data_IF_662633166912
#
_entry.id   IF_662633166912
#
_cell.length_a   1.000
_cell.length_b   1.000
_cell.length_c   1.000
_cell.angle_alpha   90.00
_cell.angle_beta   90.00
_cell.angle_gamma   90.00
#
_symmetry.space_group_name_H-M   'P 1'
#
loop_
_entity.id
_entity.type
_entity.pdbx_description
1 polymer ?
#
# COMPACT_ATOMS: atom_id res chain seq x y z
N UNK A 1 67.79 -4.39 19.54
CA UNK A 1 66.75 -3.69 19.03
C UNK A 1 66.56 -4.16 17.34
N UNK A 2 65.22 -4.87 17.54
CA UNK A 2 63.67 -4.52 16.30
C UNK A 2 62.95 -6.12 16.60
N UNK A 3 61.87 -5.56 17.04
CA UNK A 3 60.84 -6.58 16.81
C UNK A 3 60.17 -6.75 15.51
N UNK A 4 59.11 -7.53 14.92
CA UNK A 4 58.14 -7.71 14.65
C UNK A 4 57.16 -8.76 14.87
N UNK A 5 56.52 -8.49 15.49
CA UNK A 5 55.34 -9.47 15.54
C UNK A 5 54.02 -9.22 14.48
N UNK A 6 53.69 -9.72 13.45
CA UNK A 6 52.46 -9.98 12.87
C UNK A 6 51.34 -11.22 13.03
N UNK A 7 50.68 -10.69 13.82
CA UNK A 7 49.25 -11.72 14.02
C UNK A 7 48.59 -11.54 12.52
N UNK A 8 48.09 -12.46 11.96
CA UNK A 8 46.96 -12.70 10.35
C UNK A 8 46.01 -13.24 11.53
N UNK A 9 45.37 -12.21 12.02
CA UNK A 9 43.23 -12.88 12.25
C UNK A 9 43.14 -12.99 10.99
N UNK A 10 42.52 -13.81 10.54
CA UNK A 10 41.63 -13.56 9.29
C UNK A 10 40.26 -13.39 10.27
N UNK A 11 40.03 -12.03 9.82
CA UNK A 11 38.59 -11.00 9.97
C UNK A 11 37.75 -11.98 8.86
N UNK A 12 36.72 -12.08 9.31
CA UNK A 12 35.48 -12.26 8.52
C UNK A 12 34.87 -11.15 8.75
N UNK A 13 35.61 -9.82 7.18
CA UNK A 13 34.71 -8.63 7.13
C UNK A 13 33.58 -9.18 5.92
N UNK A 14 32.54 -9.62 7.03
CA UNK A 14 31.33 -9.11 6.05
C UNK A 14 30.97 -7.63 5.90
N UNK A 15 31.60 -7.80 3.98
CA UNK A 15 31.13 -6.15 3.61
C UNK A 15 29.21 -5.83 3.51
N UNK A 16 28.65 -5.58 4.38
CA UNK A 16 27.92 -4.73 4.69
C UNK A 16 27.97 -3.51 4.00
N UNK A 17 28.87 -3.47 2.72
CA UNK A 17 28.76 -2.14 2.13
C UNK A 17 27.94 -1.80 0.60
N UNK A 18 27.20 -2.87 0.70
CA UNK A 18 26.44 -3.05 -0.87
C UNK A 18 25.06 -2.16 -0.70
N UNK A 19 24.20 -2.50 0.33
CA UNK A 19 22.89 -1.60 0.39
C UNK A 19 22.86 -1.45 1.98
N UNK A 20 23.04 -0.17 2.29
CA UNK A 20 21.98 0.70 3.59
C UNK A 20 20.47 0.57 3.56
N UNK A 21 19.74 -0.70 3.36
CA UNK A 21 18.43 -0.44 3.45
C UNK A 21 17.62 0.17 5.22
N UNK A 22 18.57 0.60 5.96
CA UNK A 22 17.43 0.64 7.55
C UNK A 22 16.84 2.48 7.06
N UNK A 23 15.93 2.43 7.72
CA UNK A 23 14.62 3.53 7.15
C UNK A 23 14.16 3.29 6.16
N UNK A 24 14.26 2.41 5.30
CA UNK A 24 13.69 2.62 3.70
C UNK A 24 12.79 1.68 3.95
N UNK A 25 11.57 2.28 3.49
CA UNK A 25 9.98 1.57 2.82
C UNK A 25 10.39 0.48 2.50
N UNK A 26 9.28 -0.42 3.36
CA UNK A 26 9.45 -2.05 2.89
C UNK A 26 8.46 -2.14 1.78
N UNK A 27 7.95 -2.33 0.81
CA UNK A 27 6.78 -2.31 0.46
C UNK A 27 6.43 -3.41 0.63
N UNK A 28 7.15 -4.87 0.47
CA UNK A 28 6.67 -6.23 0.52
C UNK A 28 5.98 -6.92 2.12
N UNK A 29 6.32 -5.68 3.35
CA UNK A 29 5.28 -5.69 4.24
C UNK A 29 3.79 -5.86 3.78
N UNK A 30 2.90 -5.10 2.92
CA UNK A 30 1.81 -4.98 2.47
C UNK A 30 1.57 -6.28 1.74
N UNK A 31 0.21 -6.93 2.57
CA UNK A 31 0.15 -8.26 1.56
C UNK A 31 -0.24 -8.15 0.40
N UNK A 32 0.31 -9.20 -0.71
CA UNK A 32 0.00 -9.35 -1.58
C UNK A 32 -1.13 -9.02 -2.12
N UNK A 33 -2.30 -10.00 -1.63
CA UNK A 33 -3.74 -9.98 -1.53
C UNK A 33 -4.58 -8.52 -1.36
N UNK A 34 -3.41 -7.28 -1.01
CA UNK A 34 -4.22 -6.06 -0.52
C UNK A 34 -4.51 -5.50 -1.79
N UNK A 35 -3.05 -5.75 -2.93
CA UNK A 35 -2.76 -4.99 -4.12
C UNK A 35 -3.74 -5.83 -5.22
N UNK A 36 -4.12 -6.99 -5.50
CA UNK A 36 -4.94 -7.90 -6.13
C UNK A 36 -6.09 -7.53 -5.90
N UNK A 37 -6.58 -7.31 -3.92
CA UNK A 37 -8.18 -6.93 -4.41
C UNK A 37 -8.39 -5.34 -4.88
N UNK A 38 -7.74 -4.10 -4.16
CA UNK A 38 -7.83 -3.07 -5.11
C UNK A 38 -7.63 -2.97 -6.48
N UNK A 39 -6.63 -3.94 -6.90
CA UNK A 39 -6.56 -3.48 -8.62
C UNK A 39 -7.84 -4.16 -9.39
N UNK A 40 -8.51 -5.28 -8.67
CA UNK A 40 -9.63 -6.51 -9.08
C UNK A 40 -10.99 -4.98 -9.36
N UNK A 41 -10.78 -4.30 -8.52
CA UNK A 41 -11.86 -3.56 -7.93
C UNK A 41 -11.92 -2.43 -9.10
N UNK A 42 -10.58 -1.85 -9.11
CA UNK A 42 -10.11 -0.48 -10.03
C UNK A 42 -10.23 -0.95 -11.75
N UNK A 43 -10.14 -2.30 -11.86
CA UNK A 43 -10.46 -2.62 -13.47
C UNK A 43 -11.99 -2.88 -13.46
N UNK A 44 -12.69 -3.58 -12.52
CA UNK A 44 -13.88 -3.03 -12.72
C UNK A 44 -14.62 -1.83 -13.12
N UNK A 45 -14.31 -0.83 -12.34
CA UNK A 45 -14.59 0.22 -12.43
C UNK A 45 -14.32 0.93 -13.49
N UNK A 46 -12.59 0.88 -13.95
CA UNK A 46 -12.50 0.95 -15.15
C UNK A 46 -12.97 0.78 -16.61
N UNK A 47 -13.38 -0.82 -16.38
CA UNK A 47 -14.02 -1.21 -17.40
C UNK A 47 -15.76 -0.95 -17.54
N UNK A 48 -16.26 -0.17 -16.46
CA UNK A 48 -17.53 0.32 -16.26
C UNK A 48 -17.50 1.63 -16.84
N UNK A 49 -16.86 2.05 -16.73
CA UNK A 49 -16.51 3.86 -16.85
C UNK A 49 -15.79 4.29 -17.81
N UNK A 50 -14.88 3.86 -18.14
CA UNK A 50 -14.09 4.04 -19.50
C UNK A 50 -13.29 4.82 -19.04
N UNK A 51 -12.74 5.49 -18.00
CA UNK A 51 -11.70 6.41 -17.17
C UNK A 51 -10.88 5.66 -16.13
N UNK A 52 -9.99 5.50 -16.10
CA UNK A 52 -9.15 5.22 -14.98
C UNK A 52 -8.57 5.80 -13.91
N UNK A 53 -9.26 7.13 -14.19
CA UNK A 53 -8.77 8.33 -13.11
C UNK A 53 -9.82 8.86 -12.82
N UNK A 54 -11.01 8.79 -13.18
CA UNK A 54 -12.04 9.44 -12.76
C UNK A 54 -12.78 8.88 -11.56
N UNK A 55 -12.11 8.06 -11.26
CA UNK A 55 -11.89 8.10 -9.39
C UNK A 55 -11.44 9.31 -8.63
N UNK A 56 -10.87 10.23 -9.35
CA UNK A 56 -10.29 11.23 -8.49
C UNK A 56 -11.55 12.33 -9.01
N UNK A 57 -12.08 12.45 -9.47
CA UNK A 57 -13.81 13.29 -9.98
C UNK A 57 -14.59 13.35 -8.64
N UNK A 58 -14.85 12.12 -8.21
CA UNK A 58 -15.36 11.92 -6.82
C UNK A 58 -15.39 12.23 -5.70
N UNK A 59 -16.01 13.22 -5.16
CA UNK A 59 -16.42 13.67 -3.85
C UNK A 59 -16.02 12.72 -2.90
N UNK A 60 -14.84 12.92 -2.14
CA UNK A 60 -14.45 12.04 -0.80
C UNK A 60 -16.11 11.71 0.20
N UNK A 61 -16.55 12.17 0.02
CA UNK A 61 -17.89 11.95 0.69
C UNK A 61 -18.44 10.62 0.05
N UNK A 62 -18.58 10.58 -1.02
CA UNK A 62 -19.20 9.38 -1.75
C UNK A 62 -18.34 8.48 -1.45
N UNK A 63 -17.24 8.49 -1.21
CA UNK A 63 -16.10 7.17 -1.00
C UNK A 63 -16.36 6.87 0.38
N UNK A 64 -16.35 7.57 1.35
CA UNK A 64 -16.89 7.30 3.09
C UNK A 64 -18.21 6.92 2.43
N UNK A 65 -19.48 7.27 2.28
CA UNK A 65 -20.25 6.32 2.15
C UNK A 65 -20.65 5.27 1.68
N UNK A 66 -19.41 4.96 0.23
CA UNK A 66 -19.55 3.76 -0.27
C UNK A 66 -18.86 2.39 0.66
N UNK A 67 -17.63 3.19 1.62
CA UNK A 67 -16.88 2.55 2.16
C UNK A 67 -17.66 1.64 3.16
N UNK A 68 -18.86 2.70 3.99
CA UNK A 68 -19.36 2.30 5.06
C UNK A 68 -20.52 1.59 4.58
N UNK A 69 -21.31 1.48 3.37
CA UNK A 69 -22.12 0.43 2.83
C UNK A 69 -21.46 -1.00 2.90
N UNK A 70 -19.91 -0.99 2.08
CA UNK A 70 -19.43 -2.00 2.01
C UNK A 70 -19.32 -2.57 3.39
N UNK A 71 -19.05 -2.17 4.38
CA UNK A 71 -18.80 -2.16 6.00
C UNK A 71 -20.00 -2.89 6.44
N UNK A 72 -20.89 -2.31 6.25
CA UNK A 72 -21.93 -3.02 6.91
C UNK A 72 -23.16 -4.39 6.16
N UNK A 73 -22.77 -4.49 4.70
CA UNK A 73 -22.71 -5.61 4.19
C UNK A 73 -22.12 -6.81 4.83
N UNK A 74 -20.35 -6.43 4.91
CA UNK A 74 -19.93 -7.69 5.12
C UNK A 74 -19.91 -7.67 6.84
N UNK A 75 -20.20 -6.95 7.83
CA UNK A 75 -20.91 -7.52 8.74
C UNK A 75 -22.06 -7.88 9.16
N UNK A 76 -23.06 -8.14 7.79
CA UNK A 76 -24.40 -9.03 7.86
C UNK A 76 -23.96 -9.99 6.98
N UNK A 77 -22.51 -11.01 7.31
CA UNK A 77 -22.21 -11.91 6.64
C UNK A 77 -22.37 -12.12 4.73
N UNK A 78 -22.62 -11.21 4.24
CA UNK A 78 -22.69 -10.72 2.60
C UNK A 78 -20.91 -10.92 2.51
N UNK A 79 -20.99 -11.54 1.30
CA UNK A 79 -19.44 -11.77 0.98
C UNK A 79 -19.03 -10.98 -0.34
N UNK A 80 -20.02 -10.88 -1.28
CA UNK A 80 -19.91 -10.42 -2.58
C UNK A 80 -20.95 -9.11 -2.66
N UNK A 81 -20.24 -8.26 -3.33
CA UNK A 81 -21.20 -7.07 -4.03
C UNK A 81 -22.02 -7.74 -5.23
N UNK A 82 -23.44 -7.21 -5.21
CA UNK A 82 -24.34 -7.60 -5.92
C UNK A 82 -24.08 -7.17 -7.50
N UNK A 83 -23.79 -6.32 -7.88
CA UNK A 83 -23.16 -5.11 -8.72
C UNK A 83 -21.67 -5.87 -9.77
N UNK A 84 -21.09 -6.03 -8.92
CA UNK A 84 -19.60 -6.33 -9.38
C UNK A 84 -19.09 -7.88 -9.20
N UNK A 85 -20.27 -8.73 -8.60
CA UNK A 85 -19.39 -9.74 -8.03
C UNK A 85 -18.58 -10.21 -7.23
N UNK A 86 -17.45 -9.09 -6.77
CA UNK A 86 -16.30 -9.12 -5.87
C UNK A 86 -17.06 -8.93 -4.25
N UNK A 87 -15.91 -9.02 -3.78
CA UNK A 87 -16.10 -9.23 -2.20
C UNK A 87 -16.15 -7.88 -1.67
N UNK A 88 -16.89 -7.51 -0.33
CA UNK A 88 -17.15 -6.46 -0.12
C UNK A 88 -15.83 -5.82 0.96
N UNK A 89 -15.05 -6.97 0.98
CA UNK A 89 -13.79 -6.65 1.79
C UNK A 89 -12.68 -5.56 0.70
N UNK A 90 -13.02 -6.08 -0.57
CA UNK A 90 -11.87 -4.94 -1.53
C UNK A 90 -12.43 -4.18 -2.28
N UNK A 91 -13.89 -3.85 -2.12
CA UNK A 91 -14.76 -2.35 -2.53
C UNK A 91 -14.08 -1.86 -1.22
N UNK A 92 -14.08 -2.19 0.06
CA UNK A 92 -14.10 -1.44 1.39
C UNK A 92 -12.21 -1.04 1.20
N UNK A 93 -11.38 -1.79 0.85
CA UNK A 93 -10.34 -1.67 0.67
C UNK A 93 -9.77 -0.70 -0.72
N UNK A 94 -10.38 -0.99 -1.06
CA UNK A 94 -10.38 -0.07 -2.92
C UNK A 94 -10.52 1.44 -2.29
N UNK A 95 -11.87 2.19 -1.39
CA UNK A 95 -12.47 3.23 -1.48
C UNK A 95 -11.74 3.64 -0.27
N UNK A 96 -11.04 3.10 0.91
CA UNK A 96 -10.10 3.27 1.83
C UNK A 96 -8.72 3.65 1.18
N UNK A 97 -8.42 3.06 -0.02
CA UNK A 97 -7.13 3.91 -0.64
C UNK A 97 -7.39 4.72 -1.45
N UNK A 98 -8.42 5.16 -2.03
CA UNK A 98 -8.78 6.39 -2.96
C UNK A 98 -9.19 7.51 -1.43
N UNK A 99 -9.54 7.46 -0.59
CA UNK A 99 -9.51 8.20 0.81
C UNK A 99 -8.30 8.77 1.17
N UNK A 100 -7.24 7.77 1.56
CA UNK A 100 -5.80 8.12 1.62
C UNK A 100 -5.07 8.61 1.09
N UNK A 101 -5.10 8.18 -0.44
CA UNK A 101 -4.83 9.34 -1.68
C UNK A 101 -5.64 10.89 -1.63
N UNK A 102 -6.99 10.98 -2.01
CA UNK A 102 -7.56 12.06 -1.77
C UNK A 102 -7.06 12.93 -0.26
N UNK A 103 -6.93 12.31 0.92
CA UNK A 103 -6.97 13.12 2.22
C UNK A 103 -5.22 13.67 2.48
N UNK A 104 -4.54 12.51 1.72
CA UNK A 104 -2.68 12.38 2.11
C UNK A 104 -2.24 13.67 1.88
N UNK A 105 -2.39 14.78 2.61
CA UNK A 105 -1.46 15.83 2.53
C UNK A 105 -0.35 15.53 3.77
N UNK A 106 0.13 14.52 4.03
CA UNK A 106 1.07 14.37 5.25
C UNK A 106 2.45 14.37 5.07
N UNK A 107 3.29 14.10 3.77
CA UNK A 107 4.38 13.90 3.56
C UNK A 107 5.20 15.15 3.12
N UNK A 108 4.84 16.19 2.59
CA UNK A 108 5.68 17.79 2.31
C UNK A 108 6.14 18.35 3.15
N UNK A 109 6.43 17.62 4.67
CA UNK A 109 7.10 18.69 5.34
C UNK A 109 8.34 17.74 6.23
N UNK A 110 9.19 17.72 5.56
CA UNK A 110 10.87 17.99 6.25
C UNK A 110 12.25 17.98 4.94
N UNK A 111 12.45 18.92 4.55
CA UNK A 111 13.69 19.23 3.63
C UNK A 111 13.82 20.51 3.50
N UNK A 112 13.83 21.14 5.06
CA UNK A 112 14.78 22.37 5.31
C UNK A 112 15.89 22.07 6.67
N UNK A 113 16.81 22.32 5.60
CA UNK A 113 18.45 22.46 6.24
C UNK A 113 19.64 22.48 4.98
#
# INVERSE_FOLDING_TARGET
MSEVIITSTWGHEDDQQAKADAGKPRPTLTPVSLIDAVTAVRMYGNEKYHDPENWRQVEPQRYRDALYRHWLAYLKGEKCDQESGLPHLWHLACNAAFLIEMEGSIHDGEGGH
#
